data_IF_537820752309
#
_entry.id   IF_537820752309
#
_cell.length_a   1.000
_cell.length_b   1.000
_cell.length_c   1.000
_cell.angle_alpha   90.00
_cell.angle_beta   90.00
_cell.angle_gamma   90.00
#
_symmetry.space_group_name_H-M   'P 1'
#
loop_
_entity.id
_entity.type
_entity.pdbx_description
1 polymer ?
#
# COMPACT_ATOMS: atom_id res chain seq x y z
N UNK A 1 4.02 13.16 -31.08
CA UNK A 1 3.57 13.57 -29.56
C UNK A 1 2.83 14.94 -29.82
N UNK A 2 1.59 15.07 -29.57
CA UNK A 2 0.41 16.25 -29.47
C UNK A 2 1.40 17.44 -29.05
N UNK A 3 1.90 18.01 -30.01
CA UNK A 3 3.06 19.25 -29.41
C UNK A 3 1.99 20.74 -28.57
N UNK A 4 2.62 21.16 -27.74
CA UNK A 4 2.29 22.47 -26.76
C UNK A 4 1.21 23.42 -27.89
N UNK A 5 1.88 23.09 -29.65
CA UNK A 5 0.99 24.05 -30.42
C UNK A 5 -0.95 23.82 -30.01
N UNK A 6 -1.14 22.65 -30.10
CA UNK A 6 -2.56 22.46 -30.14
C UNK A 6 -3.35 23.35 -28.60
N UNK A 7 -2.14 23.36 -27.62
CA UNK A 7 -2.90 23.51 -26.26
C UNK A 7 -3.15 25.16 -26.41
N UNK A 8 -1.73 25.94 -27.66
CA UNK A 8 -1.89 27.18 -27.82
C UNK A 8 -3.00 27.75 -28.43
N UNK A 9 -3.48 26.61 -29.37
CA UNK A 9 -4.71 27.15 -30.30
C UNK A 9 -6.00 27.00 -29.14
N UNK A 10 -6.33 26.01 -28.76
CA UNK A 10 -7.45 26.04 -27.70
C UNK A 10 -7.14 26.95 -26.55
N UNK A 11 -5.95 27.47 -26.42
CA UNK A 11 -6.00 28.44 -25.33
C UNK A 11 -6.34 30.12 -25.99
N UNK A 12 -6.02 30.29 -27.09
CA UNK A 12 -5.97 31.28 -28.37
C UNK A 12 -7.78 31.03 -28.30
N UNK A 13 -8.81 30.00 -28.94
CA UNK A 13 -10.30 30.67 -29.20
C UNK A 13 -10.75 30.65 -27.67
N UNK A 14 -10.54 30.09 -26.18
CA UNK A 14 -11.01 30.39 -25.73
C UNK A 14 -10.69 31.94 -25.05
N UNK A 15 -9.40 32.40 -25.38
CA UNK A 15 -9.43 33.87 -25.23
C UNK A 15 -10.38 34.74 -26.38
N UNK A 16 -10.95 34.29 -27.42
CA UNK A 16 -11.66 34.86 -28.49
C UNK A 16 -13.23 34.88 -27.83
N UNK A 17 -13.20 33.50 -27.07
CA UNK A 17 -14.52 34.10 -26.78
C UNK A 17 -14.89 34.07 -25.02
N UNK A 18 -14.29 34.28 -24.21
CA UNK A 18 -14.26 34.89 -23.12
C UNK A 18 -13.47 36.38 -23.21
N UNK A 19 -12.46 36.86 -23.86
CA UNK A 19 -11.51 37.55 -24.15
C UNK A 19 -10.50 37.64 -23.33
N UNK A 20 -9.29 38.16 -23.53
CA UNK A 20 -8.21 37.74 -23.25
C UNK A 20 -8.10 38.76 -21.90
N UNK A 21 -9.23 39.44 -21.01
CA UNK A 21 -9.07 40.10 -20.00
C UNK A 21 -9.60 39.79 -19.25
N UNK A 22 -10.60 38.39 -19.01
CA UNK A 22 -11.25 37.79 -18.32
C UNK A 22 -10.87 36.68 -17.50
N UNK A 23 -10.13 35.57 -18.78
CA UNK A 23 -9.21 34.86 -17.89
C UNK A 23 -8.32 35.61 -16.37
N UNK A 24 -7.70 36.46 -16.92
CA UNK A 24 -6.46 36.66 -15.43
C UNK A 24 -7.31 37.54 -14.62
N UNK A 25 -8.41 37.80 -14.90
CA UNK A 25 -9.58 38.67 -13.88
C UNK A 25 -10.01 37.65 -12.74
N UNK A 26 -10.58 36.51 -13.80
CA UNK A 26 -11.07 35.78 -12.16
C UNK A 26 -9.75 34.88 -11.84
N UNK A 27 -9.02 34.97 -12.20
CA UNK A 27 -7.54 33.98 -12.02
C UNK A 27 -7.26 34.85 -10.57
N UNK A 28 -7.55 36.11 -10.73
CA UNK A 28 -6.92 36.97 -9.92
C UNK A 28 -8.04 36.92 -7.98
N UNK A 29 -9.09 36.90 -8.97
CA UNK A 29 -10.54 36.56 -7.55
C UNK A 29 -9.86 35.34 -6.91
N UNK A 30 -9.96 34.28 -7.60
CA UNK A 30 -10.06 32.79 -7.71
C UNK A 30 -8.75 32.73 -6.78
N UNK A 31 -7.56 33.08 -7.12
CA UNK A 31 -6.00 33.16 -6.81
C UNK A 31 -6.15 33.75 -5.18
N UNK A 32 -6.36 34.62 -5.16
CA UNK A 32 -6.80 35.94 -3.32
C UNK A 32 -7.49 34.61 -2.34
N UNK A 33 -8.93 33.92 -2.88
CA UNK A 33 -9.54 33.15 -2.33
C UNK A 33 -8.94 31.92 -1.80
N UNK A 34 -8.23 31.19 -2.90
CA UNK A 34 -7.10 30.42 -2.38
C UNK A 34 -6.30 30.45 -2.03
N UNK A 35 -5.58 31.89 -1.85
CA UNK A 35 -4.23 31.93 -1.10
C UNK A 35 -4.92 32.30 0.73
N UNK A 36 -6.17 33.09 0.53
CA UNK A 36 -6.63 33.32 2.03
C UNK A 36 -6.79 31.80 2.34
N UNK A 37 -7.80 31.20 2.18
CA UNK A 37 -7.95 29.63 2.56
C UNK A 37 -7.07 28.94 3.09
N UNK A 38 -5.59 28.92 2.11
CA UNK A 38 -4.59 28.25 2.52
C UNK A 38 -4.04 28.37 3.74
N UNK A 39 -3.85 29.72 3.75
CA UNK A 39 -3.38 30.88 4.80
C UNK A 39 -3.95 30.48 5.85
N UNK A 40 -5.68 30.27 6.32
CA UNK A 40 -6.32 30.08 7.23
C UNK A 40 -6.27 28.78 7.73
N UNK A 41 -6.54 27.60 6.72
CA UNK A 41 -5.61 25.83 7.14
C UNK A 41 -4.53 26.41 7.38
N UNK A 42 -3.39 26.73 7.49
CA UNK A 42 -1.94 26.79 7.93
C UNK A 42 -1.81 26.92 8.99
N UNK A 43 -2.53 28.16 9.71
CA UNK A 43 -2.71 29.13 10.45
C UNK A 43 -3.43 28.06 11.90
N UNK A 44 -4.38 27.19 11.65
CA UNK A 44 -5.59 26.42 12.38
C UNK A 44 -4.36 25.14 12.40
N UNK A 45 -3.75 24.32 11.56
CA UNK A 45 -2.54 23.70 11.17
C UNK A 45 -1.51 23.75 12.27
N UNK A 46 -0.88 24.87 12.91
CA UNK A 46 -0.01 25.70 13.37
C UNK A 46 -0.53 25.48 14.85
N UNK A 47 -2.09 26.30 14.91
CA UNK A 47 -2.84 26.14 16.25
C UNK A 47 -2.70 24.77 17.33
N UNK A 48 -3.26 23.90 16.14
CA UNK A 48 -3.33 22.45 16.19
C UNK A 48 -1.88 21.50 17.26
N UNK A 49 -0.94 21.80 15.81
CA UNK A 49 0.71 21.76 16.09
C UNK A 49 1.02 22.48 17.35
N UNK A 50 1.39 23.25 17.57
CA UNK A 50 1.87 23.85 18.82
C UNK A 50 0.70 23.25 20.12
N UNK A 51 -0.36 23.32 19.83
CA UNK A 51 -0.78 22.44 21.24
C UNK A 51 -0.25 20.81 21.64
N UNK A 52 0.45 20.07 20.44
CA UNK A 52 0.86 18.94 20.62
C UNK A 52 2.52 19.63 20.02
N UNK A 53 3.11 19.64 21.41
CA UNK A 53 4.40 20.06 21.02
C UNK A 53 4.91 17.90 21.19
N UNK A 54 5.01 17.24 20.05
CA UNK A 54 5.52 16.39 19.95
C UNK A 54 6.64 16.10 18.73
N UNK A 55 7.71 16.97 19.02
CA UNK A 55 8.92 17.31 18.08
C UNK A 55 9.41 15.67 17.46
N UNK A 56 8.97 14.87 16.76
CA UNK A 56 9.02 13.83 15.75
C UNK A 56 10.73 13.75 14.98
N UNK A 57 11.71 14.61 15.82
CA UNK A 57 12.79 14.54 15.80
C UNK A 57 14.35 14.28 16.41
N UNK A 58 14.01 14.28 17.67
CA UNK A 58 14.78 13.59 18.30
C UNK A 58 14.88 12.06 18.61
N UNK A 59 13.74 11.17 17.88
CA UNK A 59 13.64 10.24 17.66
C UNK A 59 14.46 8.97 16.68
N UNK A 60 15.66 10.04 16.64
CA UNK A 60 16.65 9.26 15.16
C UNK A 60 17.99 9.41 16.27
N UNK A 61 18.41 8.56 17.75
CA UNK A 61 18.94 8.27 17.96
C UNK A 61 19.19 7.52 19.01
N UNK A 62 17.90 6.28 18.93
CA UNK A 62 18.75 5.03 19.64
C UNK A 62 19.91 4.67 19.35
N UNK A 63 20.81 4.62 20.17
CA UNK A 63 22.27 3.97 20.38
C UNK A 63 21.89 2.58 19.76
N UNK A 64 22.52 2.10 19.35
CA UNK A 64 22.25 0.33 18.87
C UNK A 64 22.42 -0.02 20.30
N UNK A 65 21.70 -1.36 20.58
CA UNK A 65 21.87 -2.11 22.02
C UNK A 65 23.06 -2.59 21.88
N UNK A 66 24.03 -2.57 22.17
CA UNK A 66 25.76 -3.09 22.39
C UNK A 66 24.86 -4.31 22.90
N UNK A 67 25.02 -5.75 22.71
CA UNK A 67 25.13 -6.91 23.29
C UNK A 67 23.71 -7.28 22.79
N UNK A 68 23.74 -8.13 22.01
CA UNK A 68 23.27 -9.23 20.95
C UNK A 68 23.87 -9.46 19.90
N UNK A 69 24.91 -10.54 20.05
CA UNK A 69 25.30 -11.34 19.17
C UNK A 69 24.05 -12.50 19.07
N UNK A 70 22.94 -13.07 18.40
CA UNK A 70 22.61 -14.19 18.04
C UNK A 70 23.70 -14.92 17.71
N UNK A 71 24.64 -16.55 18.32
CA UNK A 71 25.64 -17.16 18.16
C UNK A 71 24.94 -17.65 16.98
N UNK A 72 25.37 -17.86 15.87
CA UNK A 72 25.24 -18.40 14.33
C UNK A 72 26.68 -19.34 14.62
N UNK A 73 26.32 -20.45 15.79
CA UNK A 73 26.96 -21.57 15.82
C UNK A 73 25.77 -22.35 16.15
N UNK A 74 25.49 -23.37 15.15
CA UNK A 74 25.31 -24.77 15.50
C UNK A 74 24.15 -25.01 14.41
N UNK A 75 24.69 -25.98 13.69
CA UNK A 75 23.84 -26.74 12.64
C UNK A 75 22.46 -27.65 13.18
N UNK A 76 21.47 -28.21 12.02
CA UNK A 76 20.29 -28.41 12.56
C UNK A 76 19.66 -29.70 13.35
N UNK A 77 19.07 -29.54 14.03
CA UNK A 77 17.98 -31.06 14.63
C UNK A 77 17.34 -30.69 13.57
N UNK A 78 17.15 -31.99 12.06
CA UNK A 78 16.18 -32.06 11.95
C UNK A 78 15.51 -33.44 12.18
N UNK A 79 14.69 -33.05 13.02
CA UNK A 79 13.01 -33.54 13.26
C UNK A 79 12.61 -34.40 12.72
N UNK A 80 12.63 -36.19 12.67
CA UNK A 80 11.87 -37.09 11.90
C UNK A 80 10.35 -36.90 11.74
N UNK A 81 9.68 -36.88 10.72
CA UNK A 81 8.39 -37.04 10.56
C UNK A 81 8.18 -38.17 9.32
N UNK A 82 8.45 -39.62 9.52
CA UNK A 82 7.63 -40.18 8.47
C UNK A 82 6.55 -40.85 9.40
N UNK A 83 5.39 -41.85 9.47
CA UNK A 83 5.16 -42.39 8.33
C UNK A 83 3.67 -42.22 8.10
N UNK A 84 2.80 -43.31 7.58
CA UNK A 84 2.94 -44.34 6.62
C UNK A 84 2.20 -43.92 5.12
N UNK A 85 3.12 -44.97 4.59
CA UNK A 85 2.81 -45.46 2.81
C UNK A 85 1.88 -46.67 2.93
N UNK A 86 0.84 -45.99 2.56
CA UNK A 86 0.04 -47.67 2.19
C UNK A 86 0.28 -48.27 1.01
N UNK A 87 0.42 -49.94 1.91
CA UNK A 87 0.65 -50.47 0.95
C UNK A 87 -0.23 -51.31 -0.20
N UNK A 88 0.52 -50.73 -1.22
CA UNK A 88 -0.75 -51.27 -2.83
C UNK A 88 0.02 -53.04 -2.73
N UNK A 89 -0.59 -53.70 -2.39
CA UNK A 89 -0.46 -54.93 -2.17
C UNK A 89 -2.30 -55.21 -2.83
N UNK A 90 -2.38 -55.63 -4.06
CA UNK A 90 -3.08 -56.71 -4.95
C UNK A 90 -3.26 -58.09 -4.48
N UNK A 91 -4.86 -58.11 -3.59
CA UNK A 91 -5.25 -59.07 -2.94
C UNK A 91 -5.29 -60.33 -3.70
N UNK A 92 -4.65 -61.53 -3.49
CA UNK A 92 -4.72 -62.39 -4.04
C UNK A 92 -6.42 -63.38 -4.24
N UNK A 93 -6.80 -63.54 -5.07
CA UNK A 93 -7.32 -64.42 -6.14
C UNK A 93 -8.46 -65.42 -4.46
N UNK A 94 -10.03 -65.09 -4.78
CA UNK A 94 -10.63 -66.42 -5.45
C UNK A 94 -11.23 -67.02 -4.14
N UNK A 95 -12.44 -67.00 -3.64
CA UNK A 95 -12.96 -68.57 -2.66
C UNK A 95 -14.26 -67.57 -1.79
N UNK A 96 -15.56 -67.54 -2.66
CA UNK A 96 -16.65 -68.65 -2.43
C UNK A 96 -17.17 -68.31 -1.53
N UNK A 97 -19.04 -67.49 -2.29
CA UNK A 97 -20.23 -67.51 -1.27
C UNK A 97 -21.02 -68.62 -1.01
N UNK A 98 -20.57 -69.18 0.11
CA UNK A 98 -21.90 -69.50 0.55
C UNK A 98 -22.29 -68.52 1.65
N UNK A 99 -23.90 -68.90 1.95
CA UNK A 99 -24.73 -69.75 1.36
C UNK A 99 -26.12 -68.69 1.83
N UNK A 100 -26.66 -68.54 1.01
CA UNK A 100 -28.16 -68.00 1.09
C UNK A 100 -29.15 -68.78 2.20
N UNK A 101 -29.78 -67.88 3.00
CA UNK A 101 -30.77 -68.29 3.77
C UNK A 101 -31.95 -68.80 2.70
N UNK A 102 -32.45 -70.06 2.73
CA UNK A 102 -33.75 -70.13 2.39
C UNK A 102 -34.40 -70.98 3.59
N UNK A 103 -35.51 -70.32 4.22
CA UNK A 103 -36.73 -70.70 5.12
C UNK A 103 -36.49 -70.29 6.32
#
# INVERSE_FOLDING_TARGET
MPGHWEILVIFLVVLLLFGARRIPEMAQGLGKGIREFRKAVKDVQEEVDVSGTINPQSAQTIPPPAGQVPRQDAAPPQQPAAPPQQPTAAAPTETESGGEARS
#
